data_IF_319283984828
#
_entry.id   IF_319283984828
#
_cell.length_a   1.000
_cell.length_b   1.000
_cell.length_c   1.000
_cell.angle_alpha   90.00
_cell.angle_beta   90.00
_cell.angle_gamma   90.00
#
_symmetry.space_group_name_H-M   'P 1'
#
loop_
_entity.id
_entity.type
_entity.pdbx_description
1 polymer ?
#
# COMPACT_ATOMS: atom_id res chain seq x y z
N UNK A 1 -40.30 23.38 62.56
CA UNK A 1 -41.17 23.57 61.52
C UNK A 1 -40.09 23.64 60.25
N UNK A 2 -39.64 23.23 59.08
CA UNK A 2 -40.66 22.33 58.66
C UNK A 2 -41.44 23.25 57.40
N UNK A 3 -40.98 23.67 55.97
CA UNK A 3 -42.12 23.45 54.70
C UNK A 3 -40.98 23.86 53.47
N UNK A 4 -40.01 23.14 53.09
CA UNK A 4 -40.56 22.47 52.04
C UNK A 4 -41.02 23.11 50.92
N UNK A 5 -40.37 23.87 49.73
CA UNK A 5 -40.69 24.06 48.40
C UNK A 5 -40.13 23.43 47.45
N UNK A 6 -40.94 22.98 46.41
CA UNK A 6 -40.89 21.81 45.25
C UNK A 6 -39.94 22.84 44.49
N UNK A 7 -38.97 22.09 43.34
CA UNK A 7 -39.22 22.50 42.38
C UNK A 7 -37.81 22.21 41.62
N UNK A 8 -37.41 21.09 40.33
CA UNK A 8 -37.49 20.72 39.26
C UNK A 8 -35.99 21.15 38.94
N UNK A 9 -34.91 20.81 38.73
CA UNK A 9 -34.40 20.97 37.42
C UNK A 9 -33.41 19.46 36.95
N UNK A 10 -33.78 18.67 36.22
CA UNK A 10 -33.06 17.69 35.60
C UNK A 10 -31.95 18.04 34.96
N UNK A 11 -30.75 17.78 34.51
CA UNK A 11 -29.31 18.14 33.52
C UNK A 11 -28.49 17.05 34.09
N UNK A 12 -28.84 15.57 33.63
CA UNK A 12 -27.52 14.91 33.62
C UNK A 12 -26.72 15.24 32.57
N UNK A 13 -25.34 15.70 33.21
CA UNK A 13 -23.72 15.52 32.80
C UNK A 13 -23.32 14.62 32.73
N UNK A 14 -23.89 13.54 32.17
CA UNK A 14 -22.63 12.09 31.56
C UNK A 14 -22.05 12.84 30.60
N UNK A 15 -21.07 13.57 30.91
CA UNK A 15 -19.68 13.96 29.98
C UNK A 15 -19.29 13.04 29.50
N UNK A 16 -19.90 12.00 28.66
CA UNK A 16 -19.34 11.12 27.95
C UNK A 16 -18.03 11.97 26.79
N UNK A 17 -16.72 12.22 27.22
CA UNK A 17 -16.21 12.64 25.94
C UNK A 17 -15.76 11.50 25.39
N UNK A 18 -16.14 11.80 24.27
CA UNK A 18 -15.94 10.88 22.90
C UNK A 18 -15.08 10.90 22.62
N UNK A 19 -13.70 9.91 23.65
CA UNK A 19 -12.36 9.71 22.15
C UNK A 19 -12.93 9.31 21.29
N UNK A 20 -12.88 10.33 20.10
CA UNK A 20 -12.31 9.98 18.88
C UNK A 20 -11.27 8.67 18.59
N UNK A 21 -11.65 7.58 18.90
CA UNK A 21 -10.95 6.69 17.96
C UNK A 21 -11.16 6.62 16.75
N UNK A 22 -10.34 7.83 16.30
CA UNK A 22 -9.85 7.85 14.81
C UNK A 22 -9.74 6.26 14.75
N UNK A 23 -10.53 5.89 13.70
CA UNK A 23 -10.46 4.26 12.84
C UNK A 23 -8.82 4.64 13.02
N UNK A 24 -8.14 3.46 13.28
CA UNK A 24 -6.74 3.51 12.70
C UNK A 24 -6.71 3.12 11.90
N UNK A 25 -6.97 4.06 10.16
CA UNK A 25 -6.22 4.09 8.95
C UNK A 25 -5.46 2.67 9.09
N UNK A 26 -5.26 1.25 8.41
CA UNK A 26 -4.78 0.94 8.54
C UNK A 26 -3.26 1.44 7.77
N UNK A 27 -2.34 2.20 8.56
CA UNK A 27 -1.15 2.78 8.02
C UNK A 27 -0.80 2.61 6.62
N UNK A 28 -1.22 2.86 5.32
CA UNK A 28 -1.23 1.95 4.30
C UNK A 28 0.30 2.61 3.90
N UNK A 29 1.16 1.64 2.89
CA UNK A 29 2.48 1.94 2.62
C UNK A 29 2.21 2.55 1.54
N UNK A 30 3.13 3.64 1.50
CA UNK A 30 3.12 5.05 0.64
C UNK A 30 3.42 4.34 -0.78
N UNK A 31 2.56 4.88 -1.45
CA UNK A 31 3.01 4.29 -3.55
C UNK A 31 2.11 2.69 -3.49
N UNK A 32 1.70 1.95 -2.11
CA UNK A 32 0.73 0.88 -2.45
C UNK A 32 -1.11 1.46 -2.28
N UNK A 33 -0.74 1.58 -4.05
CA UNK A 33 -2.11 2.09 -4.67
C UNK A 33 -3.13 1.11 -4.68
N UNK A 34 -2.64 -0.61 -4.91
CA UNK A 34 -3.32 -1.81 -4.81
C UNK A 34 -3.87 -2.51 -3.40
N UNK A 35 -3.46 -2.10 -2.54
CA UNK A 35 -2.95 -2.02 -1.40
C UNK A 35 -3.08 -3.74 -1.17
N UNK A 36 -2.07 -4.35 -1.99
CA UNK A 36 -1.39 -5.68 -2.01
C UNK A 36 -0.15 -5.97 -1.14
N UNK A 37 0.43 -4.55 -0.23
CA UNK A 37 1.04 -4.77 0.64
C UNK A 37 2.89 -4.56 0.04
N UNK A 38 3.06 -4.87 -1.20
CA UNK A 38 3.88 -4.13 -2.29
C UNK A 38 4.26 -2.98 -2.89
N UNK A 39 5.20 -2.13 -3.51
CA UNK A 39 5.59 -1.35 -3.86
C UNK A 39 5.99 -1.71 -5.27
N UNK A 40 5.26 -1.78 -6.56
CA UNK A 40 5.53 -2.48 -7.24
C UNK A 40 4.62 -1.64 -8.48
N UNK A 41 4.73 -2.20 -9.93
CA UNK A 41 4.47 -1.74 -11.25
C UNK A 41 2.99 -1.93 -11.41
N UNK A 42 2.42 -3.17 -10.21
CA UNK A 42 0.89 -2.47 -10.54
C UNK A 42 0.35 -1.21 -9.64
N UNK A 43 0.99 -0.63 -8.67
CA UNK A 43 0.88 0.25 -8.14
C UNK A 43 0.83 1.46 -9.20
N UNK A 44 2.15 1.19 -9.84
CA UNK A 44 1.95 2.59 -11.18
C UNK A 44 1.01 2.17 -12.12
N UNK A 45 0.04 1.26 -12.48
CA UNK A 45 -0.90 1.14 -13.27
C UNK A 45 -2.19 2.06 -12.52
N UNK A 46 -2.37 1.27 -11.38
CA UNK A 46 -3.69 1.97 -10.57
C UNK A 46 -3.40 3.60 -10.65
N UNK A 47 -2.26 4.32 -9.76
CA UNK A 47 -2.04 5.82 -10.00
C UNK A 47 -2.17 6.23 -11.49
N UNK A 48 -1.86 5.63 -12.63
CA UNK A 48 -2.28 6.30 -13.64
C UNK A 48 -3.70 5.78 -14.31
N UNK A 49 -4.45 5.06 -13.69
CA UNK A 49 -6.16 5.06 -13.83
C UNK A 49 -6.53 6.61 -13.42
N UNK A 50 -6.37 6.43 -12.16
CA UNK A 50 -6.42 7.79 -11.03
C UNK A 50 -6.30 9.11 -11.91
N UNK A 51 -4.90 9.12 -12.77
CA UNK A 51 -5.04 10.33 -13.46
C UNK A 51 -5.92 10.77 -14.38
N UNK A 52 -5.78 9.84 -15.30
CA UNK A 52 -6.97 9.77 -16.25
C UNK A 52 -8.26 9.76 -16.09
N UNK A 53 -8.53 9.37 -14.64
CA UNK A 53 -10.28 10.20 -14.24
C UNK A 53 -10.11 11.07 -13.44
N UNK A 54 -9.17 11.76 -13.59
CA UNK A 54 -8.78 12.80 -12.76
C UNK A 54 -9.24 13.15 -11.38
N UNK A 55 -9.12 11.36 -10.65
CA UNK A 55 -9.38 11.64 -9.05
C UNK A 55 -11.10 11.62 -9.43
N UNK A 56 -11.95 11.75 -10.24
CA UNK A 56 -13.44 11.78 -10.21
C UNK A 56 -14.29 10.53 -9.96
N UNK A 57 -13.35 9.45 -9.49
CA UNK A 57 -14.00 7.94 -9.35
C UNK A 57 -14.02 7.86 -7.69
N UNK A 58 -13.88 8.53 -7.09
CA UNK A 58 -14.39 8.39 -5.37
C UNK A 58 -13.10 9.23 -4.56
N UNK A 59 -12.67 9.05 -3.12
CA UNK A 59 -11.67 9.07 -2.59
C UNK A 59 -10.55 9.08 -2.79
N UNK A 60 -9.36 9.58 -2.98
CA UNK A 60 -7.87 9.78 -3.41
C UNK A 60 -7.62 8.11 -2.18
N UNK A 61 -7.70 7.45 -2.72
CA UNK A 61 -6.67 6.40 -2.25
C UNK A 61 -5.81 6.61 -1.15
N UNK A 62 -5.30 6.90 -0.37
CA UNK A 62 -4.22 7.95 0.66
C UNK A 62 -2.82 7.25 0.15
N UNK A 63 -2.76 5.85 -0.05
CA UNK A 63 -1.39 5.05 -0.25
C UNK A 63 -1.15 5.66 -1.88
N UNK A 64 -2.12 5.88 -2.52
CA UNK A 64 -1.71 6.09 -4.14
C UNK A 64 -1.43 8.29 -4.12
N UNK A 65 -1.68 8.62 -2.93
CA UNK A 65 -1.12 9.91 -2.38
C UNK A 65 0.32 9.76 -1.68
N UNK A 66 1.41 9.71 -2.87
CA UNK A 66 2.81 9.60 -2.44
C UNK A 66 3.43 10.87 -1.63
N UNK A 67 3.41 11.76 -2.05
CA UNK A 67 3.42 12.95 -1.44
C UNK A 67 2.83 13.51 0.09
N UNK A 68 1.96 12.99 -0.04
CA UNK A 68 0.46 13.56 1.22
C UNK A 68 0.13 14.94 1.29
N UNK A 69 -0.09 15.58 -0.34
CA UNK A 69 -0.52 16.47 -0.63
C UNK A 69 -1.97 16.79 -0.82
N UNK A 70 -2.79 15.61 -0.67
CA UNK A 70 -4.33 15.09 -0.89
C UNK A 70 -4.44 15.14 -2.38
N UNK A 71 -3.73 15.29 -3.09
CA UNK A 71 -3.95 15.19 -4.48
C UNK A 71 -3.00 14.00 -5.20
N UNK A 72 -3.80 13.65 -6.39
CA UNK A 72 -2.81 12.55 -7.31
C UNK A 72 -2.46 13.36 -8.67
N UNK A 73 -1.41 13.29 -8.87
CA UNK A 73 -0.53 14.07 -9.79
C UNK A 73 0.11 13.36 -9.96
N UNK A 74 1.47 13.89 -11.21
CA UNK A 74 1.86 13.45 -11.81
C UNK A 74 3.05 13.03 -11.01
N UNK A 75 3.37 13.68 -9.83
CA UNK A 75 4.37 13.41 -8.77
C UNK A 75 4.46 12.53 -8.09
N UNK A 76 2.78 12.00 -7.72
CA UNK A 76 3.32 11.06 -7.26
C UNK A 76 3.51 9.27 -8.00
N UNK A 77 3.30 9.40 -9.15
CA UNK A 77 3.33 8.58 -10.31
C UNK A 77 5.54 8.41 -10.37
N UNK A 78 5.53 9.76 -10.48
CA UNK A 78 7.31 9.77 -10.52
C UNK A 78 7.76 9.02 -9.15
N UNK A 79 7.64 9.24 -7.97
CA UNK A 79 8.19 9.06 -6.64
C UNK A 79 7.48 7.50 -6.45
N UNK A 80 6.38 6.91 -7.08
CA UNK A 80 6.47 5.25 -7.14
C UNK A 80 7.41 4.64 -8.03
N UNK A 81 7.56 5.41 -9.23
CA UNK A 81 8.74 4.87 -10.31
C UNK A 81 9.92 4.89 -9.16
N UNK A 82 10.14 5.61 -8.30
CA UNK A 82 11.62 5.79 -7.98
C UNK A 82 11.70 4.72 -6.99
N UNK A 83 10.48 4.36 -6.53
CA UNK A 83 10.93 3.69 -5.26
C UNK A 83 10.85 2.27 -6.06
N UNK A 84 9.83 1.80 -6.90
CA UNK A 84 10.34 0.64 -7.79
C UNK A 84 11.63 0.71 -8.47
N UNK A 85 11.90 1.64 -9.08
CA UNK A 85 13.33 1.23 -9.27
C UNK A 85 14.84 1.53 -8.27
N UNK A 86 14.51 0.94 -6.99
CA UNK A 86 15.59 1.07 -6.28
C UNK A 86 16.13 -0.05 -6.40
N UNK A 87 17.42 -0.31 -6.29
CA UNK A 87 18.34 -1.30 -6.12
C UNK A 87 18.02 -2.24 -5.42
N UNK A 88 18.15 -3.63 -5.97
CA UNK A 88 17.88 -5.07 -5.30
C UNK A 88 18.53 -6.25 -6.43
N UNK A 89 18.94 -7.16 -4.93
CA UNK A 89 19.65 -8.48 -5.86
C UNK A 89 18.17 -8.81 -6.72
N UNK A 90 18.83 -9.55 -7.57
CA UNK A 90 18.11 -10.31 -8.60
C UNK A 90 17.68 -11.38 -8.12
N UNK A 91 16.14 -11.63 -8.30
CA UNK A 91 15.33 -12.64 -7.22
C UNK A 91 15.11 -12.04 -5.86
N UNK A 92 15.11 -11.18 -5.80
CA UNK A 92 14.56 -10.64 -3.95
C UNK A 92 13.54 -9.80 -4.46
N UNK A 93 12.22 -10.05 -4.95
CA UNK A 93 11.08 -9.81 -4.88
C UNK A 93 9.85 -9.34 -4.79
N UNK A 94 10.71 -9.36 -2.94
CA UNK A 94 9.55 -8.35 -1.94
C UNK A 94 10.88 -7.31 -1.20
N UNK A 95 12.08 -7.18 -2.34
CA UNK A 95 12.91 -6.11 -1.73
C UNK A 95 12.83 -6.35 -0.36
N UNK A 96 12.91 -7.26 0.12
CA UNK A 96 13.67 -7.43 1.87
C UNK A 96 15.12 -7.51 1.97
N UNK A 97 15.90 -7.51 1.16
CA UNK A 97 17.57 -7.35 0.69
C UNK A 97 18.16 -8.49 1.12
N UNK A 98 17.34 -10.11 1.25
CA UNK A 98 17.44 -11.23 1.40
C UNK A 98 16.62 -12.24 0.48
N UNK A 99 17.18 -13.52 -0.05
CA UNK A 99 16.55 -14.52 -0.82
C UNK A 99 16.10 -15.29 0.09
N UNK A 100 14.56 -15.17 0.27
CA UNK A 100 13.58 -16.30 0.91
C UNK A 100 12.62 -16.66 0.18
N UNK A 101 12.24 -17.96 0.68
CA UNK A 101 10.83 -18.84 0.33
C UNK A 101 9.41 -17.77 -0.25
N UNK A 102 9.78 -16.21 0.86
CA UNK A 102 9.06 -15.26 0.25
C UNK A 102 8.73 -14.72 -0.50
N UNK A 103 10.27 -14.15 -1.43
CA UNK A 103 9.85 -13.97 -2.84
C UNK A 103 10.02 -14.92 -3.78
N UNK A 104 9.78 -16.37 -3.84
CA UNK A 104 9.24 -17.46 -4.08
C UNK A 104 7.95 -17.33 -4.54
N UNK A 105 7.13 -16.68 -3.50
CA UNK A 105 5.95 -16.57 -3.13
C UNK A 105 4.93 -15.18 -4.06
N UNK A 106 6.14 -14.43 -4.07
CA UNK A 106 6.04 -13.17 -4.58
C UNK A 106 6.23 -13.45 -6.41
N UNK A 107 7.32 -13.74 -6.78
CA UNK A 107 7.46 -14.20 -7.96
C UNK A 107 6.42 -14.77 -8.88
N UNK A 108 5.72 -16.05 -8.11
CA UNK A 108 4.78 -17.05 -8.61
C UNK A 108 3.49 -16.02 -8.93
N UNK A 109 3.00 -14.93 -7.91
CA UNK A 109 1.81 -14.38 -7.87
C UNK A 109 1.90 -13.06 -8.85
N UNK A 110 3.22 -12.44 -9.32
CA UNK A 110 3.13 -11.89 -10.31
C UNK A 110 3.33 -12.24 -11.77
N UNK A 111 3.95 -13.52 -11.75
CA UNK A 111 3.63 -14.06 -13.12
C UNK A 111 2.27 -14.36 -13.33
N UNK A 112 1.78 -15.19 -12.15
CA UNK A 112 0.11 -15.31 -12.95
C UNK A 112 -0.57 -13.98 -12.97
N UNK A 113 -0.45 -12.59 -12.45
CA UNK A 113 -1.15 -10.98 -12.30
C UNK A 113 -0.15 -10.81 -13.78
N UNK A 114 0.69 -11.18 -14.62
CA UNK A 114 1.57 -10.50 -15.56
C UNK A 114 2.21 -9.38 -15.27
N UNK A 115 2.85 -9.32 -14.19
CA UNK A 115 3.28 -8.18 -13.78
C UNK A 115 4.74 -8.64 -14.12
N UNK A 116 5.91 -7.58 -14.20
CA UNK A 116 6.92 -7.70 -14.33
C UNK A 116 7.74 -6.26 -12.75
N UNK A 117 8.64 -6.98 -12.80
CA UNK A 117 9.65 -6.13 -11.49
C UNK A 117 11.17 -6.72 -11.98
N UNK A 118 11.95 -5.78 -12.28
CA UNK A 118 14.06 -6.20 -12.26
C UNK A 118 13.90 -6.48 -11.26
N UNK A 119 13.48 -6.65 -10.09
CA UNK A 119 13.99 -7.57 -8.83
C UNK A 119 13.52 -9.11 -8.49
N UNK A 120 12.21 -9.14 -9.46
CA UNK A 120 12.02 -10.41 -9.60
C UNK A 120 12.34 -11.52 -10.62
N UNK A 121 13.24 -10.56 -11.84
CA UNK A 121 13.69 -11.19 -12.93
C UNK A 121 15.10 -11.56 -12.16
N UNK A 122 15.51 -12.55 -11.84
CA UNK A 122 16.32 -13.54 -11.35
C UNK A 122 17.22 -13.43 -12.08
N UNK A 123 17.18 -14.02 -13.30
CA UNK A 123 18.00 -14.56 -14.35
C UNK A 123 18.40 -13.22 -15.31
N UNK A 124 18.24 -12.46 -15.06
CA UNK A 124 18.40 -10.92 -16.06
C UNK A 124 18.10 -10.97 -17.43
N UNK A 125 16.59 -11.81 -17.77
CA UNK A 125 16.61 -12.00 -19.40
C UNK A 125 16.11 -11.07 -19.81
N UNK A 126 15.02 -10.18 -18.00
CA UNK A 126 14.38 -9.34 -19.06
C UNK A 126 12.45 -10.17 -19.32
N UNK A 127 12.06 -10.76 -18.72
CA UNK A 127 10.82 -11.45 -19.28
C UNK A 127 10.55 -11.92 -17.49
N UNK A 128 9.81 -12.16 -16.71
CA UNK A 128 9.22 -12.67 -15.87
C UNK A 128 8.59 -13.93 -15.91
N UNK A 129 9.56 -14.80 -15.73
CA UNK A 129 8.78 -16.04 -16.20
C UNK A 129 9.23 -17.64 -15.56
N UNK A 130 9.10 -18.89 -15.76
CA UNK A 130 9.07 -19.94 -14.63
C UNK A 130 10.78 -20.32 -14.82
N UNK A 131 11.44 -19.93 -15.86
CA UNK A 131 12.32 -19.67 -15.31
C UNK A 131 13.51 -18.88 -14.23
N UNK A 132 12.89 -18.13 -13.92
CA UNK A 132 12.99 -17.04 -12.66
C UNK A 132 12.96 -17.71 -11.41
N UNK A 133 11.53 -18.42 -10.96
CA UNK A 133 10.89 -19.30 -10.31
C UNK A 133 12.15 -20.22 -10.15
N UNK A 134 12.73 -20.90 -11.34
CA UNK A 134 13.61 -21.94 -11.20
C UNK A 134 15.28 -21.44 -10.68
N UNK A 135 15.63 -20.42 -11.44
CA UNK A 135 16.52 -19.92 -11.26
C UNK A 135 16.75 -18.74 -9.47
N UNK A 136 15.57 -18.66 -8.53
CA UNK A 136 15.49 -18.51 -7.64
C UNK A 136 15.52 -19.66 -6.60
N UNK A 137 15.05 -20.80 -7.03
CA UNK A 137 15.28 -21.81 -6.23
C UNK A 137 16.09 -22.41 -6.18
N UNK A 138 17.86 -22.34 -7.04
CA UNK A 138 18.49 -22.40 -7.23
C UNK A 138 20.08 -21.74 -6.17
N UNK A 139 18.88 -20.42 -5.76
CA UNK A 139 19.97 -19.53 -4.88
C UNK A 139 18.98 -19.81 -3.24
N UNK A 140 18.38 -20.42 -3.18
CA UNK A 140 17.93 -20.30 -1.90
C UNK A 140 18.51 -21.72 -1.70
N UNK A 141 19.03 -21.35 0.16
CA UNK A 141 20.24 -22.03 0.99
C UNK A 141 19.17 -22.30 2.16
#
# INVERSE_FOLDING_TARGET
>A
MKRRNTGILLILSLLVLFMSLSPVGAACKKGDANMDGDIDHADLYEIKELLRLNGSCGPVPECADYDGDGSITVFDVRSVLIAINKECAPGDANTSGHLTVADLCKVEKMIAKKEYSKCADCNEDGVLDAADVACLQSKLH
#
